data_IF_827937456276
#
_entry.id   IF_827937456276
#
_cell.length_a   1.000
_cell.length_b   1.000
_cell.length_c   1.000
_cell.angle_alpha   90.00
_cell.angle_beta   90.00
_cell.angle_gamma   90.00
#
_symmetry.space_group_name_H-M   'P 1'
#
loop_
_entity.id
_entity.type
_entity.pdbx_description
1 polymer ?
#
# COMPACT_ATOMS: atom_id res chain seq x y z
N UNK A 1 -12.63 19.87 -19.28
CA UNK A 1 -13.70 18.42 -19.43
C UNK A 1 -12.56 17.81 -18.42
N UNK A 2 -12.73 16.99 -17.36
CA UNK A 2 -11.89 16.43 -16.38
C UNK A 2 -12.26 15.03 -17.35
N UNK A 3 -10.98 14.21 -17.90
CA UNK A 3 -10.89 13.31 -18.54
C UNK A 3 -11.58 11.91 -17.15
N UNK A 4 -11.55 12.24 -16.00
CA UNK A 4 -11.86 11.63 -15.02
C UNK A 4 -13.13 12.07 -14.50
N UNK A 5 -14.10 11.30 -14.70
CA UNK A 5 -15.63 11.97 -14.03
C UNK A 5 -15.80 10.52 -13.21
N UNK A 6 -16.26 11.48 -11.81
CA UNK A 6 -16.29 10.25 -10.27
C UNK A 6 -17.79 11.03 -10.51
N UNK A 7 -18.76 9.53 -9.84
CA UNK A 7 -20.09 9.94 -9.48
C UNK A 7 -20.16 10.17 -8.38
N UNK A 8 -21.75 10.81 -7.65
CA UNK A 8 -22.26 10.66 -6.96
C UNK A 8 -21.32 10.49 -5.39
N UNK A 9 -21.67 8.29 -5.12
CA UNK A 9 -20.80 8.03 -4.54
C UNK A 9 -19.24 8.21 -4.06
N UNK A 10 -19.00 8.48 -5.06
CA UNK A 10 -17.25 8.46 -5.32
C UNK A 10 -16.79 9.99 -4.57
N UNK A 11 -17.56 10.87 -5.00
CA UNK A 11 -17.71 12.25 -4.71
C UNK A 11 -17.78 12.10 -2.95
N UNK A 12 -18.62 11.59 -2.25
CA UNK A 12 -19.20 11.56 -1.09
C UNK A 12 -17.87 10.54 -0.11
N UNK A 13 -17.27 9.49 -0.81
CA UNK A 13 -16.44 9.12 -0.32
C UNK A 13 -15.30 10.01 0.12
N UNK A 14 -15.09 10.63 -1.38
CA UNK A 14 -13.55 11.70 -1.03
C UNK A 14 -14.23 12.70 0.19
N UNK A 15 -15.44 13.24 0.00
CA UNK A 15 -15.65 14.38 0.77
C UNK A 15 -15.14 13.56 2.29
N UNK A 16 -16.08 12.82 2.77
CA UNK A 16 -16.07 11.94 4.01
C UNK A 16 -14.35 11.50 4.87
N UNK A 17 -14.16 11.30 3.50
CA UNK A 17 -12.42 10.58 4.07
C UNK A 17 -11.18 11.85 3.96
N UNK A 18 -11.29 12.60 3.15
CA UNK A 18 -10.68 14.23 3.41
C UNK A 18 -10.75 14.84 4.83
N UNK A 19 -12.44 15.14 4.56
CA UNK A 19 -12.56 15.52 6.36
C UNK A 19 -11.74 15.04 7.24
N UNK A 20 -12.15 13.47 7.31
CA UNK A 20 -11.66 12.99 8.46
C UNK A 20 -9.67 13.14 8.61
N UNK A 21 -9.11 12.84 7.35
CA UNK A 21 -7.89 13.00 7.40
C UNK A 21 -7.39 14.10 7.48
N UNK A 22 -7.70 15.09 6.93
CA UNK A 22 -7.40 16.18 7.50
C UNK A 22 -7.81 17.17 9.70
N UNK A 23 -8.64 16.58 9.23
CA UNK A 23 -9.55 17.06 11.00
C UNK A 23 -8.37 16.26 12.19
N UNK A 24 -8.13 15.07 11.50
CA UNK A 24 -7.81 13.77 12.82
C UNK A 24 -6.57 13.07 12.18
N UNK A 25 -6.06 12.66 11.49
CA UNK A 25 -4.90 12.34 10.68
C UNK A 25 -3.84 13.45 10.49
N UNK A 26 -4.11 14.35 10.04
CA UNK A 26 -2.73 15.63 9.73
C UNK A 26 -2.30 15.89 11.35
N UNK A 27 -3.11 16.29 12.04
CA UNK A 27 -2.69 16.47 13.32
C UNK A 27 -2.01 14.93 13.76
N UNK A 28 -2.40 14.32 13.64
CA UNK A 28 -1.41 13.08 14.72
C UNK A 28 -0.49 12.79 13.72
N UNK A 29 -0.24 12.78 12.95
CA UNK A 29 0.82 12.17 11.98
C UNK A 29 2.30 12.19 12.38
N UNK A 30 2.52 13.97 12.78
CA UNK A 30 4.04 13.67 13.15
C UNK A 30 4.28 12.72 14.29
N UNK A 31 3.08 12.84 15.43
CA UNK A 31 3.32 12.03 16.44
C UNK A 31 3.52 9.90 16.11
N UNK A 32 2.21 9.67 15.33
CA UNK A 32 2.72 8.59 14.23
C UNK A 32 3.81 8.39 13.76
N UNK A 33 4.55 9.13 12.87
CA UNK A 33 5.85 9.14 12.81
C UNK A 33 6.92 8.71 14.11
N UNK A 34 6.94 9.73 15.05
CA UNK A 34 8.01 9.78 16.06
C UNK A 34 7.59 8.36 16.94
N UNK A 35 6.59 7.65 17.16
CA UNK A 35 6.27 6.97 17.67
C UNK A 35 6.13 5.39 17.15
N UNK A 36 6.16 5.72 16.25
CA UNK A 36 6.20 4.41 14.70
C UNK A 36 4.36 3.02 15.01
N UNK A 37 4.00 3.72 15.51
CA UNK A 37 2.60 3.37 15.53
C UNK A 37 1.66 4.29 15.34
N UNK A 38 0.33 3.39 14.79
CA UNK A 38 -0.79 4.05 14.45
C UNK A 38 -2.03 3.79 16.01
N UNK A 39 -2.45 5.03 16.66
CA UNK A 39 -3.51 4.80 17.72
C UNK A 39 -4.60 4.02 17.13
N UNK A 40 -4.95 3.56 18.23
CA UNK A 40 -5.86 2.32 18.30
C UNK A 40 -7.28 3.27 18.08
N UNK A 41 -7.55 4.36 18.34
CA UNK A 41 -8.96 4.97 18.24
C UNK A 41 -8.58 5.24 16.76
N UNK A 42 -7.36 5.76 15.95
CA UNK A 42 -7.71 5.79 14.84
C UNK A 42 -8.04 4.55 13.53
N UNK A 43 -7.62 4.16 14.27
CA UNK A 43 -7.47 2.05 13.58
C UNK A 43 -9.53 2.04 13.62
N UNK A 44 -10.11 2.08 14.97
CA UNK A 44 -11.34 2.15 15.63
C UNK A 44 -12.30 3.37 14.36
N UNK A 45 -11.56 4.30 14.13
CA UNK A 45 -13.01 5.10 13.16
C UNK A 45 -11.78 4.50 11.66
N UNK A 46 -11.24 3.97 11.22
CA UNK A 46 -10.64 3.55 9.86
C UNK A 46 -12.01 2.28 9.76
N UNK A 47 -12.15 1.44 11.04
CA UNK A 47 -12.93 0.13 10.67
C UNK A 47 -14.79 0.98 10.63
N UNK A 48 -14.44 2.32 11.60
CA UNK A 48 -16.24 2.46 11.83
C UNK A 48 -16.69 2.89 10.62
N UNK A 49 -15.67 4.03 9.52
CA UNK A 49 -15.94 3.88 8.19
C UNK A 49 -15.88 3.20 7.27
N UNK A 50 -15.75 1.86 7.20
CA UNK A 50 -15.44 1.03 6.56
C UNK A 50 -14.61 0.55 5.58
N UNK A 51 -13.48 1.53 5.69
CA UNK A 51 -12.53 1.74 5.10
C UNK A 51 -11.21 0.37 5.14
N UNK A 52 -11.12 -0.78 6.25
CA UNK A 52 -10.94 -1.51 5.44
C UNK A 52 -11.26 -3.26 5.23
N UNK A 53 -13.16 -2.84 4.39
CA UNK A 53 -13.42 -3.12 3.65
C UNK A 53 -14.21 -2.69 2.78
N UNK A 54 -13.46 -1.89 1.81
CA UNK A 54 -14.03 -1.33 1.09
C UNK A 54 -14.75 -1.51 -0.23
N UNK A 55 -13.83 -2.90 -0.85
CA UNK A 55 -14.18 -3.78 -1.32
C UNK A 55 -14.82 -5.20 -1.03
N UNK A 56 -14.76 -5.66 -0.17
CA UNK A 56 -15.73 -6.76 0.81
C UNK A 56 -17.13 -6.69 -0.02
N UNK A 57 -17.35 -7.56 -0.60
CA UNK A 57 -18.97 -7.63 -0.76
C UNK A 57 -19.92 -7.45 0.14
N UNK A 58 -21.28 -6.81 0.08
CA UNK A 58 -22.11 -6.56 1.02
C UNK A 58 -22.58 -7.83 1.84
N UNK A 59 -22.39 -8.64 1.15
CA UNK A 59 -22.90 -10.32 1.77
C UNK A 59 -21.96 -10.31 3.33
N UNK A 60 -21.02 -10.33 2.94
CA UNK A 60 -19.70 -10.21 4.00
C UNK A 60 -19.31 -8.87 5.36
N UNK A 61 -20.52 -8.07 4.94
CA UNK A 61 -20.67 -7.36 5.74
C UNK A 61 -19.53 -5.89 4.96
N UNK A 62 -19.11 -6.09 4.34
CA UNK A 62 -17.80 -4.94 3.67
C UNK A 62 -18.94 -3.98 2.97
N UNK A 63 -18.26 -2.96 2.39
CA UNK A 63 -18.79 -1.45 1.55
C UNK A 63 -19.21 -2.18 -0.09
N UNK A 64 -18.74 -3.26 -0.43
CA UNK A 64 -19.11 -3.57 -1.78
C UNK A 64 -18.92 -2.83 -3.18
N UNK A 65 -17.78 -1.54 -2.52
CA UNK A 65 -16.98 -0.35 -3.34
C UNK A 65 -16.27 -0.69 -4.69
N UNK A 66 -16.26 0.38 -5.73
CA UNK A 66 -15.29 -0.28 -7.25
C UNK A 66 -13.57 0.46 -6.43
N UNK A 67 -13.09 -0.05 -7.20
CA UNK A 67 -11.59 0.19 -7.44
C UNK A 67 -11.49 1.39 -7.20
N UNK A 68 -11.85 2.54 -8.48
CA UNK A 68 -12.16 3.76 -8.09
C UNK A 68 -12.06 4.77 -6.68
N UNK A 69 -12.99 3.85 -5.96
CA UNK A 69 -13.59 4.58 -4.76
C UNK A 69 -12.26 4.20 -3.84
N UNK A 70 -11.92 3.66 -4.05
CA UNK A 70 -10.79 2.33 -3.30
C UNK A 70 -9.33 3.74 -3.47
N UNK A 71 -9.46 3.83 -4.94
CA UNK A 71 -8.25 4.80 -5.06
C UNK A 71 -8.42 6.15 -4.49
N UNK A 72 -9.60 6.77 -4.61
CA UNK A 72 -10.38 8.11 -4.10
C UNK A 72 -9.45 8.00 -2.53
N UNK A 73 -9.94 6.46 -1.50
CA UNK A 73 -9.71 6.95 -0.44
C UNK A 73 -8.15 6.65 -0.24
N UNK A 74 -7.28 5.95 -0.68
CA UNK A 74 -5.80 5.61 -0.32
C UNK A 74 -5.81 7.23 -0.81
N UNK A 75 -5.93 7.60 -1.54
CA UNK A 75 -5.38 9.37 -1.77
C UNK A 75 -5.55 9.94 -1.31
N UNK A 76 -7.09 10.21 -0.92
CA UNK A 76 -6.77 11.61 0.29
C UNK A 76 -6.83 11.09 1.74
N UNK A 77 -6.69 9.60 2.16
CA UNK A 77 -5.69 9.15 3.46
C UNK A 77 -4.16 9.51 3.33
N UNK A 78 -3.72 9.26 2.20
CA UNK A 78 -2.34 9.61 2.47
C UNK A 78 -1.70 10.88 1.66
N UNK A 79 -2.40 12.01 1.59
CA UNK A 79 -2.32 13.48 1.99
C UNK A 79 -1.79 13.90 3.06
N UNK A 80 -2.38 13.28 4.37
CA UNK A 80 -2.16 13.54 5.66
C UNK A 80 -1.43 12.10 6.34
N UNK A 81 -1.33 10.81 5.68
CA UNK A 81 -0.30 9.62 6.60
C UNK A 81 -0.37 9.01 5.39
N UNK A 82 0.81 8.68 4.74
CA UNK A 82 0.97 7.33 4.12
C UNK A 82 1.20 6.18 4.63
N UNK A 83 1.32 6.22 5.82
CA UNK A 83 1.69 5.22 6.52
C UNK A 83 0.11 4.42 6.65
N UNK A 84 -0.52 5.38 7.07
CA UNK A 84 -2.20 5.32 7.53
C UNK A 84 -2.59 3.96 6.32
N UNK A 85 -2.73 5.19 4.92
CA UNK A 85 -2.72 4.85 3.70
C UNK A 85 -2.44 3.46 2.98
N UNK A 86 -1.01 3.52 3.48
CA UNK A 86 -0.58 1.90 3.41
C UNK A 86 -0.90 0.99 4.04
N UNK A 87 -1.54 1.10 5.16
CA UNK A 87 -2.34 0.26 6.34
C UNK A 87 -3.44 -0.21 5.72
N UNK A 88 -4.37 0.48 5.27
CA UNK A 88 -5.57 0.43 4.41
C UNK A 88 -5.86 -0.22 2.95
N UNK A 89 -4.15 0.54 2.11
CA UNK A 89 -3.75 -0.71 1.24
C UNK A 89 -3.51 -1.91 1.21
N UNK A 90 -2.95 -2.61 2.11
CA UNK A 90 -2.54 -3.75 2.41
C UNK A 90 -3.77 -4.72 2.28
N UNK A 91 -4.54 -3.74 3.36
CA UNK A 91 -5.47 -4.92 3.81
C UNK A 91 -6.88 -5.03 2.41
N UNK A 92 -7.09 -4.02 1.62
CA UNK A 92 -7.62 -4.33 0.75
C UNK A 92 -7.33 -5.08 -0.29
N UNK A 93 -6.22 -4.76 -1.37
CA UNK A 93 -5.22 -5.25 -2.11
C UNK A 93 -4.80 -6.19 -1.80
N UNK A 94 -3.67 -6.67 -1.11
CA UNK A 94 -2.94 -8.05 -0.17
C UNK A 94 -3.67 -8.62 0.46
N UNK A 95 -4.56 -8.21 1.23
CA UNK A 95 -5.54 -9.32 1.97
C UNK A 95 -7.01 -9.68 1.52
N UNK A 96 -7.56 -8.46 1.55
CA UNK A 96 -9.67 -8.87 0.78
C UNK A 96 -9.32 -9.44 -0.12
N UNK A 97 -8.63 -9.06 -1.55
CA UNK A 97 -8.78 -9.58 -2.54
C UNK A 97 -8.10 -11.11 -3.22
N UNK A 98 -7.10 -11.48 -2.50
CA UNK A 98 -6.50 -12.76 -2.24
C UNK A 98 -7.98 -13.62 -2.22
N UNK A 99 -8.08 -13.15 -0.84
CA UNK A 99 -9.47 -14.42 0.10
C UNK A 99 -10.55 -13.69 -1.28
N UNK A 100 -11.02 -13.10 -1.38
CA UNK A 100 -12.42 -12.93 -2.47
C UNK A 100 -12.04 -13.56 -3.64
N UNK A 101 -11.29 -13.64 -4.21
CA UNK A 101 -10.98 -14.41 -5.60
C UNK A 101 -10.06 -16.03 -5.15
N UNK A 102 -9.67 -16.23 -3.84
CA UNK A 102 -9.13 -17.33 -4.13
C UNK A 102 -9.51 -18.34 -2.44
N UNK A 103 -10.13 -17.42 -2.11
CA UNK A 103 -10.71 -18.46 -0.35
C UNK A 103 -12.11 -19.32 -1.37
N UNK A 104 -12.17 -20.30 -0.24
CA UNK A 104 -13.30 -21.54 -0.38
C UNK A 104 -14.34 -20.50 0.40
N UNK A 105 -15.74 -21.18 0.22
CA UNK A 105 -16.84 -20.47 1.27
C UNK A 105 -16.88 -20.19 2.41
N UNK A 106 -15.82 -20.97 3.21
CA UNK A 106 -15.86 -21.13 4.71
C UNK A 106 -14.67 -20.23 4.83
N UNK A 107 -13.80 -19.99 4.01
CA UNK A 107 -12.48 -18.97 4.28
C UNK A 107 -13.13 -17.52 4.04
N UNK A 108 -13.72 -17.11 2.99
CA UNK A 108 -14.51 -15.92 2.67
C UNK A 108 -14.92 -15.84 3.95
N UNK A 109 -16.08 -16.27 4.33
CA UNK A 109 -17.22 -16.37 6.04
C UNK A 109 -16.65 -15.76 6.50
N UNK A 110 -15.56 -16.77 7.03
CA UNK A 110 -14.43 -16.68 8.39
C UNK A 110 -13.52 -15.06 8.86
N UNK A 111 -13.21 -14.75 7.44
CA UNK A 111 -12.24 -13.55 7.10
C UNK A 111 -12.79 -12.13 6.44
N UNK A 112 -13.30 -12.73 5.76
CA UNK A 112 -13.93 -11.13 5.03
C UNK A 112 -14.60 -10.35 6.19
N UNK A 113 -15.92 -11.03 7.02
CA UNK A 113 -16.59 -10.30 8.33
C UNK A 113 -15.79 -10.53 8.99
N UNK A 114 -14.55 -10.83 9.93
CA UNK A 114 -13.63 -10.34 10.48
C UNK A 114 -13.29 -8.81 10.36
N UNK A 115 -12.98 -8.87 8.74
CA UNK A 115 -12.23 -7.48 8.21
C UNK A 115 -13.30 -6.56 8.47
N UNK A 116 -14.27 -6.69 7.77
CA UNK A 116 -15.70 -5.85 8.01
C UNK A 116 -15.66 -5.19 9.16
N UNK A 117 -15.76 -6.34 10.70
CA UNK A 117 -15.62 -5.78 11.77
C UNK A 117 -14.25 -5.38 12.94
N UNK A 118 -13.42 -5.23 11.54
CA UNK A 118 -12.19 -4.18 12.12
C UNK A 118 -10.89 -4.88 12.11
N UNK A 119 -10.57 -6.19 11.71
CA UNK A 119 -9.62 -6.50 11.87
C UNK A 119 -8.22 -7.08 10.88
N UNK A 120 -7.20 -6.60 11.23
CA UNK A 120 -6.63 -6.24 9.97
C UNK A 120 -5.65 -7.52 9.58
N UNK A 121 -5.87 -7.90 8.47
CA UNK A 121 -4.55 -8.73 7.80
C UNK A 121 -3.06 -8.17 7.38
N UNK A 122 -1.66 -8.81 7.66
CA UNK A 122 -0.84 -9.03 6.94
C UNK A 122 -0.49 -9.48 5.97
N UNK A 123 0.47 -8.89 5.14
CA UNK A 123 1.11 -9.69 4.05
C UNK A 123 3.00 -9.93 3.93
N UNK A 124 3.57 -10.57 3.48
CA UNK A 124 4.57 -10.90 3.58
C UNK A 124 4.88 -11.24 1.86
N UNK A 125 5.56 -10.79 1.86
CA UNK A 125 5.72 -10.50 0.28
C UNK A 125 7.24 -11.20 -0.25
N UNK A 126 6.60 -11.90 -1.85
CA UNK A 126 7.60 -13.25 -2.55
C UNK A 126 9.05 -12.90 -2.49
N UNK A 127 9.42 -11.41 -2.80
CA UNK A 127 10.82 -11.26 -2.73
C UNK A 127 11.81 -11.58 -1.66
N UNK A 128 11.31 -11.52 -0.61
CA UNK A 128 11.71 -12.03 0.75
C UNK A 128 11.97 -13.97 0.65
N UNK A 129 11.54 -14.31 -0.33
CA UNK A 129 12.00 -16.13 -0.47
C UNK A 129 13.09 -16.07 -0.59
N UNK A 130 13.39 -15.05 -2.22
CA UNK A 130 14.32 -15.12 -3.05
C UNK A 130 15.24 -14.59 -2.62
N UNK A 131 15.11 -13.50 -2.06
CA UNK A 131 16.89 -12.24 -1.38
C UNK A 131 17.78 -13.45 -0.76
N UNK A 132 16.69 -14.17 0.61
CA UNK A 132 17.67 -14.23 1.92
C UNK A 132 18.03 -15.46 1.29
N UNK A 133 18.14 -16.38 0.23
CA UNK A 133 19.04 -17.79 0.43
C UNK A 133 18.09 -18.25 1.49
N UNK A 134 17.19 -18.27 1.93
CA UNK A 134 16.80 -19.24 2.58
C UNK A 134 15.23 -19.60 2.29
N UNK A 135 15.44 -21.17 1.89
CA UNK A 135 14.48 -21.89 1.44
C UNK A 135 13.37 -21.95 2.56
N UNK A 136 11.89 -21.50 2.39
CA UNK A 136 11.09 -21.69 2.90
C UNK A 136 10.30 -23.46 2.77
N UNK A 137 10.99 -24.24 3.27
CA UNK A 137 10.48 -25.45 3.21
C UNK A 137 9.43 -26.19 3.64
N UNK A 138 8.54 -26.67 2.88
CA UNK A 138 7.18 -27.29 3.18
C UNK A 138 7.80 -29.04 3.78
N UNK A 139 8.22 -28.89 4.74
CA UNK A 139 8.07 -30.30 5.42
C UNK A 139 6.97 -30.86 5.53
N UNK A 140 6.45 -32.22 4.99
CA UNK A 140 5.99 -33.42 5.33
C UNK A 140 6.02 -34.55 5.81
N UNK A 141 5.48 -34.77 6.99
CA UNK A 141 5.28 -36.37 7.90
C UNK A 141 4.59 -37.06 6.93
N UNK A 142 4.07 -36.97 6.41
CA UNK A 142 2.94 -37.97 5.54
C UNK A 142 1.52 -37.28 6.44
N UNK A 143 1.10 -36.81 7.04
CA UNK A 143 0.12 -35.95 7.62
C UNK A 143 -0.28 -34.76 7.89
N UNK A 144 1.35 -34.08 8.35
CA UNK A 144 0.93 -32.46 8.56
C UNK A 144 1.99 -31.53 7.73
N UNK A 145 1.69 -30.34 7.46
CA UNK A 145 3.10 -29.70 6.57
C UNK A 145 3.41 -28.52 7.58
N UNK A 146 4.73 -28.63 7.59
CA UNK A 146 5.04 -27.68 8.25
C UNK A 146 6.37 -26.71 8.10
N UNK A 147 6.09 -25.77 8.50
CA UNK A 147 6.66 -24.21 7.46
C UNK A 147 8.01 -24.02 8.93
N UNK A 148 8.98 -23.83 8.29
CA UNK A 148 10.29 -23.07 9.39
C UNK A 148 10.94 -22.08 8.00
N UNK A 149 10.75 -20.87 8.72
CA UNK A 149 11.08 -19.76 7.83
C UNK A 149 10.97 -18.50 8.15
N UNK A 150 11.47 -17.25 7.91
CA UNK A 150 11.93 -16.04 8.10
C UNK A 150 11.71 -14.80 7.26
N UNK A 151 10.29 -14.24 7.03
CA UNK A 151 9.94 -13.15 6.37
C UNK A 151 10.46 -12.18 7.51
N UNK A 152 11.52 -11.27 6.48
CA UNK A 152 12.20 -10.09 7.09
C UNK A 152 11.21 -8.85 6.99
N UNK A 153 10.44 -8.74 6.11
CA UNK A 153 9.44 -7.67 5.99
C UNK A 153 7.85 -8.51 5.39
N UNK A 154 7.21 -7.89 6.40
CA UNK A 154 5.66 -8.28 6.47
C UNK A 154 4.69 -6.74 6.79
N UNK A 155 4.18 -6.51 5.79
CA UNK A 155 3.39 -5.41 5.48
C UNK A 155 2.04 -5.46 6.83
N UNK A 156 2.06 -4.09 7.62
CA UNK A 156 0.79 -4.70 8.28
C UNK A 156 1.16 -5.77 9.47
N UNK A 157 2.44 -6.18 10.02
CA UNK A 157 2.16 -7.63 11.14
C UNK A 157 2.11 -7.10 12.17
N UNK A 158 2.82 -5.59 12.99
CA UNK A 158 2.66 -5.73 14.18
C UNK A 158 0.99 -5.23 14.43
N UNK A 159 0.45 -4.92 13.45
CA UNK A 159 -1.12 -4.79 13.48
C UNK A 159 -1.95 -5.99 12.83
N UNK A 160 -1.79 -6.79 12.66
CA UNK A 160 -2.51 -7.93 12.16
C UNK A 160 -2.92 -8.63 12.89
N UNK A 161 -3.93 -9.07 12.79
CA UNK A 161 -4.59 -10.72 13.41
C UNK A 161 -4.40 -11.63 12.43
N UNK A 162 -4.54 -11.87 11.61
CA UNK A 162 -3.60 -12.77 10.62
C UNK A 162 -2.60 -12.47 9.12
N UNK A 163 -2.51 -13.75 8.90
CA UNK A 163 -1.51 -13.23 7.78
C UNK A 163 -1.38 -14.16 6.16
N UNK A 164 -1.56 -13.07 5.16
CA UNK A 164 -1.36 -14.36 3.90
C UNK A 164 0.28 -14.03 4.08
N UNK A 165 0.44 -15.55 3.66
CA UNK A 165 1.90 -15.81 3.85
C UNK A 165 2.36 -16.70 1.99
N UNK A 166 3.39 -16.34 1.40
CA UNK A 166 3.84 -17.16 0.40
C UNK A 166 4.53 -18.32 1.04
N UNK A 167 4.36 -19.20 0.57
CA UNK A 167 5.28 -21.08 0.71
C UNK A 167 5.58 -21.34 -0.28
N UNK A 168 7.38 -21.38 -0.27
CA UNK A 168 7.58 -22.10 -1.68
C UNK A 168 7.77 -24.06 -1.06
N UNK A 169 7.30 -24.54 -1.78
CA UNK A 169 8.19 -25.80 -2.05
C UNK A 169 8.76 -26.62 -3.54
N UNK A 170 8.97 -27.80 -3.34
CA UNK A 170 9.65 -27.93 -5.22
C UNK A 170 8.61 -28.30 -5.79
N UNK A 171 7.08 -28.10 -6.25
CA UNK A 171 6.09 -27.98 -7.23
C UNK A 171 6.11 -27.03 -7.63
N UNK A 172 6.39 -25.36 -6.22
CA UNK A 172 6.30 -23.90 -6.74
C UNK A 172 5.79 -23.36 -5.32
N UNK A 173 4.94 -22.32 -5.34
CA UNK A 173 4.68 -21.61 -4.20
C UNK A 173 3.27 -21.79 -3.97
N UNK A 174 3.13 -21.66 -2.80
CA UNK A 174 1.65 -21.64 -2.35
C UNK A 174 1.46 -20.40 -1.39
N UNK A 175 -0.06 -20.13 -1.63
CA UNK A 175 -0.32 -19.25 -0.24
C UNK A 175 -0.95 -19.33 0.83
N UNK A 176 -0.64 -19.45 2.10
CA UNK A 176 -1.32 -19.73 3.33
C UNK A 176 -2.03 -18.33 3.92
N UNK A 177 -3.10 -19.09 4.90
CA UNK A 177 -3.70 -17.78 5.47
C UNK A 177 -3.51 -18.33 7.01
N UNK A 178 -2.92 -17.51 7.76
CA UNK A 178 -2.29 -17.56 8.92
C UNK A 178 -2.66 -17.20 10.10
N UNK A 179 -3.39 -17.70 11.12
CA UNK A 179 -3.92 -16.26 12.10
C UNK A 179 -2.72 -16.30 13.14
N UNK A 180 -2.97 -14.96 13.87
CA UNK A 180 -1.89 -14.74 14.53
C UNK A 180 -1.91 -15.60 16.09
N UNK A 181 -0.79 -15.80 16.70
CA UNK A 181 -1.03 -16.79 17.83
C UNK A 181 -0.38 -18.04 16.80
N UNK A 182 0.12 -18.46 15.74
CA UNK A 182 0.37 -20.20 15.87
C UNK A 182 1.55 -20.79 16.40
N UNK A 183 1.45 -21.89 16.81
CA UNK A 183 2.40 -22.22 17.75
C UNK A 183 3.58 -22.31 16.50
N UNK A 184 5.29 -21.89 17.32
CA UNK A 184 6.46 -21.87 16.58
C UNK A 184 6.69 -20.17 15.77
N UNK A 185 5.42 -19.30 15.92
CA UNK A 185 5.70 -18.20 15.29
C UNK A 185 5.71 -16.90 15.87
N UNK A 186 6.74 -15.49 15.57
CA UNK A 186 7.37 -14.90 16.63
C UNK A 186 7.47 -13.71 15.63
N UNK A 187 7.00 -12.68 15.86
CA UNK A 187 7.46 -11.26 15.49
C UNK A 187 8.30 -10.54 16.22
N UNK A 188 8.87 -9.86 15.05
CA UNK A 188 10.25 -9.24 15.59
C UNK A 188 10.09 -7.61 14.98
N UNK A 189 10.45 -6.89 16.03
CA UNK A 189 10.93 -5.53 15.23
C UNK A 189 11.58 -4.92 13.84
N UNK A 190 11.22 -4.13 12.86
CA UNK A 190 12.24 -3.95 11.62
C UNK A 190 12.07 -1.97 12.05
N UNK A 191 13.20 -1.72 11.62
CA UNK A 191 13.82 -0.50 11.30
C UNK A 191 12.95 0.02 10.25
N UNK A 192 12.53 1.22 9.49
CA UNK A 192 12.14 1.25 8.34
C UNK A 192 12.52 2.69 7.94
N UNK A 193 13.39 2.89 6.73
CA UNK A 193 13.48 4.40 6.43
C UNK A 193 12.35 5.32 6.72
N UNK A 194 10.99 5.13 6.10
CA UNK A 194 9.52 5.64 6.17
C UNK A 194 8.55 4.82 6.12
N UNK A 195 7.58 4.79 6.04
CA UNK A 195 6.15 4.12 6.57
C UNK A 195 6.43 3.63 7.83
N UNK A 196 7.15 4.20 8.63
CA UNK A 196 7.30 3.85 9.93
C UNK A 196 6.06 3.48 11.22
N UNK A 197 4.61 4.02 10.84
CA UNK A 197 3.45 3.61 11.73
C UNK A 197 2.98 2.37 11.21
N UNK A 198 3.40 1.92 9.52
CA UNK A 198 2.81 1.07 8.73
C UNK A 198 2.42 -0.52 9.28
N UNK A 199 2.78 -0.37 10.49
CA UNK A 199 2.75 -1.69 11.27
C UNK A 199 3.78 -2.49 10.06
N UNK A 200 5.11 -2.46 9.81
CA UNK A 200 5.90 -3.46 8.94
C UNK A 200 6.81 -4.00 10.18
N UNK A 201 6.93 -5.18 9.96
CA UNK A 201 7.53 -6.52 11.44
C UNK A 201 7.92 -6.98 10.58
N UNK A 202 8.74 -8.14 11.05
CA UNK A 202 9.53 -9.46 10.46
C UNK A 202 8.33 -10.59 11.19
N UNK A 203 8.31 -11.58 10.63
CA UNK A 203 7.72 -12.83 11.66
C UNK A 203 9.03 -14.08 10.94
N UNK A 204 8.85 -14.78 12.12
CA UNK A 204 9.83 -16.06 11.96
C UNK A 204 8.96 -17.35 12.41
N UNK A 205 8.81 -18.41 11.30
CA UNK A 205 8.09 -19.17 11.87
C UNK A 205 9.28 -20.88 12.12
N UNK A 206 9.40 -21.61 13.13
CA UNK A 206 10.28 -22.80 13.92
C UNK A 206 9.11 -24.08 13.77
N UNK A 207 9.39 -24.49 12.57
CA UNK A 207 8.74 -26.12 12.81
C UNK A 207 6.86 -25.73 12.87
N UNK A 208 6.25 -24.70 12.31
CA UNK A 208 4.68 -24.19 12.90
C UNK A 208 3.86 -25.53 11.87
N UNK A 209 2.89 -25.82 12.05
CA UNK A 209 2.15 -26.40 11.68
C UNK A 209 1.42 -26.14 10.95
N UNK A 210 1.08 -26.10 9.09
CA UNK A 210 0.32 -25.41 8.48
C UNK A 210 -1.10 -26.52 8.03
N UNK A 211 -2.00 -26.28 8.56
CA UNK A 211 -3.53 -26.83 8.35
C UNK A 211 -3.85 -27.08 6.69
N UNK A 212 -4.21 -27.74 6.29
CA UNK A 212 -5.52 -28.10 4.93
C UNK A 212 -6.14 -27.11 4.44
N UNK A 213 -7.09 -26.65 5.31
CA UNK A 213 -7.43 -25.34 5.24
C UNK A 213 -7.40 -23.85 5.14
N UNK A 214 -6.24 -24.14 5.79
CA UNK A 214 -5.54 -22.75 5.58
C UNK A 214 -4.51 -22.17 4.24
N UNK A 215 -4.98 -23.40 3.49
CA UNK A 215 -4.20 -23.04 2.12
C UNK A 215 -5.29 -22.49 0.95
N UNK A 216 -4.55 -20.98 0.67
CA UNK A 216 -5.85 -20.22 0.10
C UNK A 216 -5.08 -20.47 -1.65
N UNK A 217 -4.18 -20.94 -2.39
CA UNK A 217 -4.09 -21.28 -3.52
C UNK A 217 -2.78 -22.07 -3.41
N UNK A 218 -2.99 -23.41 -3.83
CA UNK A 218 -2.19 -24.65 -4.16
C UNK A 218 -0.56 -24.16 -5.07
N UNK A 219 0.89 -24.96 -5.24
CA UNK A 219 1.50 -24.55 -5.74
C UNK A 219 1.67 -24.55 -7.01
N UNK A 220 0.64 -25.23 -7.53
CA UNK A 220 0.00 -25.42 -9.17
C UNK A 220 -0.29 -23.65 -9.70
N UNK A 221 -1.03 -23.04 -8.53
CA UNK A 221 -1.02 -21.63 -9.43
C UNK A 221 -0.69 -20.13 -8.68
N UNK A 222 -0.22 -20.26 -7.75
CA UNK A 222 0.31 -20.06 -6.70
C UNK A 222 0.84 -18.71 -7.20
N UNK A 223 1.88 -18.93 -8.52
CA UNK A 223 2.73 -18.12 -9.12
C UNK A 223 1.69 -17.01 -9.68
N UNK A 224 0.86 -17.54 -10.43
CA UNK A 224 -0.05 -16.75 -11.49
C UNK A 224 -1.21 -16.03 -10.60
N UNK A 225 -1.44 -16.44 -9.06
CA UNK A 225 -2.07 -15.90 -7.95
C UNK A 225 -1.60 -14.56 -7.12
N UNK A 226 -0.19 -15.05 -7.13
CA UNK A 226 0.79 -13.66 -6.49
C UNK A 226 0.64 -12.71 -7.68
N UNK A 227 1.00 -13.45 -8.91
CA UNK A 227 0.94 -12.09 -9.99
C UNK A 227 -0.44 -11.48 -10.48
N UNK A 228 -1.11 -12.04 -10.19
CA UNK A 228 -2.48 -10.87 -10.13
C UNK A 228 -2.90 -10.25 -8.93
N UNK A 229 -2.45 -10.78 -7.64
CA UNK A 229 -2.85 -10.09 -6.71
C UNK A 229 -1.72 -8.79 -6.62
N UNK A 230 -0.42 -8.77 -7.28
CA UNK A 230 0.58 -7.46 -7.12
C UNK A 230 -0.12 -6.90 -8.16
N UNK A 231 -0.52 -7.20 -9.24
CA UNK A 231 -1.11 -6.26 -10.41
C UNK A 231 -2.47 -5.81 -9.88
N UNK A 232 -2.90 -6.09 -9.23
CA UNK A 232 -3.97 -5.60 -8.44
C UNK A 232 -3.79 -4.86 -7.31
N UNK A 233 -2.76 -5.07 -6.56
CA UNK A 233 -2.21 -3.92 -5.36
C UNK A 233 -1.35 -2.75 -6.01
N UNK A 234 -0.88 -3.01 -7.61
CA UNK A 234 -0.21 -1.48 -8.27
C UNK A 234 -1.39 -0.86 -8.52
N UNK A 235 -2.53 -0.67 -8.59
CA UNK A 235 -3.55 0.61 -8.42
C UNK A 235 -3.56 0.97 -6.96
N UNK A 236 -4.16 0.14 -6.17
CA UNK A 236 -3.63 0.84 -4.76
C UNK A 236 -2.59 0.95 -4.19
N UNK A 237 -1.51 1.27 -4.57
CA UNK A 237 0.13 1.40 -4.22
C UNK A 237 0.28 2.99 -4.83
N UNK A 238 -0.44 3.09 -6.11
CA UNK A 238 -0.05 4.43 -7.19
C UNK A 238 -1.19 5.39 -6.66
N UNK A 239 -2.07 4.80 -5.88
CA UNK A 239 -2.89 6.14 -5.48
C UNK A 239 -2.64 5.88 -4.29
N UNK A 240 -2.12 5.47 -2.81
CA UNK A 240 -0.88 5.97 -2.43
C UNK A 240 0.18 6.63 -2.76
N UNK A 241 0.92 6.59 -3.45
CA UNK A 241 1.84 7.65 -4.17
C UNK A 241 1.21 8.72 -4.60
N UNK A 242 0.17 9.08 -4.95
CA UNK A 242 -0.20 10.28 -5.80
C UNK A 242 -0.74 11.02 -4.63
N UNK A 243 -1.67 10.46 -3.43
CA UNK A 243 -1.32 11.32 -2.28
C UNK A 243 -0.66 12.24 -1.43
N UNK A 244 0.26 11.01 -1.37
CA UNK A 244 1.83 11.83 -1.01
C UNK A 244 2.69 12.67 -1.93
N UNK A 245 2.64 12.85 -3.36
CA UNK A 245 3.00 13.64 -4.51
C UNK A 245 1.58 14.88 -3.99
N UNK A 246 0.91 14.97 -3.81
CA UNK A 246 -0.14 16.14 -4.00
C UNK A 246 0.25 17.13 -2.46
N UNK A 247 0.41 15.91 -1.10
CA UNK A 247 1.10 16.40 -0.05
C UNK A 247 2.37 17.24 -0.23
N UNK A 248 3.43 16.81 -0.59
CA UNK A 248 4.72 17.41 -1.32
C UNK A 248 4.19 18.43 -1.75
N UNK A 249 3.81 18.45 -3.11
CA UNK A 249 3.66 20.01 -3.87
C UNK A 249 3.00 20.94 -3.32
N UNK A 250 1.49 20.37 -2.48
CA UNK A 250 0.74 21.44 -1.48
C UNK A 250 1.46 22.11 -0.83
N UNK A 251 2.65 21.61 0.57
CA UNK A 251 3.59 22.28 1.00
C UNK A 251 4.42 22.62 0.65
N UNK A 252 5.09 22.62 -0.24
CA UNK A 252 6.01 23.24 -1.29
C UNK A 252 5.29 24.43 -1.68
N UNK A 253 4.23 24.51 -2.12
CA UNK A 253 3.47 25.52 -2.90
C UNK A 253 3.03 26.80 -1.56
N UNK A 254 2.98 26.29 -0.59
CA UNK A 254 2.86 26.39 0.56
C UNK A 254 3.51 27.85 1.31
N UNK A 255 4.69 26.85 1.45
CA UNK A 255 6.09 27.42 1.72
C UNK A 255 6.56 28.54 0.64
N UNK A 256 6.58 28.13 -0.31
CA UNK A 256 7.27 29.44 -1.67
C UNK A 256 6.23 30.50 -1.82
N UNK A 257 5.40 30.53 -0.94
CA UNK A 257 4.52 31.70 -0.89
C UNK A 257 4.72 32.24 0.70
N UNK A 258 4.96 31.70 1.58
CA UNK A 258 5.41 32.47 2.84
C UNK A 258 6.79 32.77 2.99
N UNK A 259 7.79 32.34 2.04
CA UNK A 259 9.17 32.23 2.26
C UNK A 259 9.34 33.55 1.83
N UNK A 260 10.19 34.44 2.72
CA UNK A 260 10.87 35.70 1.57
C UNK A 260 12.62 35.79 1.54
N UNK A 261 13.13 35.93 0.22
CA UNK A 261 14.23 36.18 0.07
C UNK A 261 14.61 37.50 -0.22
N UNK A 262 15.29 37.48 -0.49
CA UNK A 262 16.05 39.19 -1.40
C UNK A 262 14.47 40.32 -1.32
N UNK A 263 14.02 39.90 -0.68
CA UNK A 263 12.97 41.06 -0.25
C UNK A 263 11.27 40.73 -0.99
N UNK A 264 11.11 39.61 -1.82
CA UNK A 264 10.13 39.20 -1.83
C UNK A 264 10.03 37.58 -2.05
N UNK A 265 8.71 37.18 -2.12
CA UNK A 265 8.32 35.49 -1.95
C UNK A 265 9.13 34.89 -3.06
N UNK A 266 10.12 33.29 -2.55
CA UNK A 266 10.46 32.46 -3.41
C UNK A 266 9.56 31.70 -4.49
N UNK A 267 8.23 32.63 -4.36
CA UNK A 267 7.19 31.86 -5.06
C UNK A 267 7.63 32.71 -6.57
N UNK A 268 8.24 33.81 -6.55
CA UNK A 268 8.35 34.41 -7.40
C UNK A 268 9.83 34.77 -8.29
N UNK A 269 10.77 33.27 -7.93
CA UNK A 269 11.82 32.54 -8.39
C UNK A 269 11.55 31.97 -9.36
N UNK A 270 12.30 31.97 -10.82
CA UNK A 270 11.62 31.20 -11.93
C UNK A 270 12.58 29.77 -11.60
N UNK A 271 13.23 29.36 -10.93
CA UNK A 271 14.03 28.54 -10.67
C UNK A 271 13.24 27.67 -9.45
N UNK A 272 12.33 28.19 -8.60
CA UNK A 272 11.09 27.73 -7.65
C UNK A 272 9.96 27.43 -8.94
N UNK A 273 9.48 28.08 -9.35
CA UNK A 273 8.20 28.14 -9.87
C UNK A 273 8.67 26.50 -11.30
N UNK A 274 9.49 26.72 -11.98
CA UNK A 274 9.87 25.59 -12.29
C UNK A 274 9.70 24.14 -11.85
N UNK A 275 10.29 24.31 -10.41
CA UNK A 275 10.16 23.05 -9.72
C UNK A 275 8.81 22.66 -9.31
N UNK A 276 8.08 23.32 -9.27
CA UNK A 276 6.52 23.67 -8.71
C UNK A 276 6.09 23.14 -9.92
N UNK A 277 6.26 23.38 -11.02
CA UNK A 277 5.61 23.19 -12.50
C UNK A 277 5.87 21.72 -12.74
N UNK A 278 7.32 21.40 -12.38
CA UNK A 278 7.31 19.42 -12.72
C UNK A 278 6.51 18.95 -11.75
N UNK A 279 6.48 19.36 -10.63
CA UNK A 279 6.16 18.53 -9.27
C UNK A 279 4.17 18.15 -9.68
N UNK A 280 3.86 18.98 -10.37
CA UNK A 280 2.67 19.52 -10.68
C UNK A 280 1.95 18.70 -12.12
N UNK A 281 3.12 18.74 -12.93
CA UNK A 281 3.04 17.75 -14.15
C UNK A 281 3.56 16.43 -13.48
N UNK A 282 3.86 15.92 -13.15
CA UNK A 282 4.10 14.52 -12.47
C UNK A 282 2.72 13.89 -11.35
N UNK A 283 2.26 14.77 -10.68
CA UNK A 283 0.69 14.44 -9.93
C UNK A 283 -0.14 14.77 -11.17
N UNK A 284 -0.49 15.26 -12.34
CA UNK A 284 -1.43 14.82 -13.26
C UNK A 284 -0.98 13.64 -13.73
N UNK A 285 0.05 13.72 -14.50
CA UNK A 285 0.26 12.19 -15.18
C UNK A 285 0.17 10.90 -14.19
N UNK A 286 0.68 10.91 -12.86
CA UNK A 286 -0.14 9.67 -12.26
C UNK A 286 -1.57 9.62 -12.06
N UNK A 287 -2.25 10.75 -11.73
CA UNK A 287 -3.42 10.63 -11.43
C UNK A 287 -4.44 10.08 -13.02
N UNK A 288 -3.64 10.71 -13.83
CA UNK A 288 -4.64 9.88 -15.23
C UNK A 288 -4.19 8.28 -15.23
N UNK A 289 -3.06 8.42 -15.15
CA UNK A 289 -2.56 6.62 -15.17
C UNK A 289 -3.25 5.61 -14.11
N UNK A 290 -3.48 6.11 -13.12
CA UNK A 290 -4.00 5.32 -11.52
C UNK A 290 -5.45 5.19 -12.02
N UNK A 291 -6.39 6.72 -12.07
CA UNK A 291 -7.73 6.31 -12.39
C UNK A 291 -8.09 5.45 -13.97
N UNK A 292 -7.24 5.60 -15.18
CA UNK A 292 -7.69 4.93 -15.98
C UNK A 292 -7.45 3.16 -15.60
N UNK A 293 -6.16 2.91 -14.77
CA UNK A 293 -6.31 1.42 -14.32
C UNK A 293 -6.75 1.25 -13.65
N UNK A 294 -7.73 1.95 -12.86
CA UNK A 294 -8.85 1.40 -11.90
C UNK A 294 -10.05 1.44 -13.08
N UNK A 295 -10.37 2.67 -13.54
CA UNK A 295 -11.45 2.35 -14.40
C UNK A 295 -11.26 0.88 -15.58
N UNK A 296 -10.27 0.43 -15.85
CA UNK A 296 -10.56 -0.47 -16.37
C UNK A 296 -10.90 -1.70 -15.75
N UNK A 297 -9.69 -1.80 -14.62
CA UNK A 297 -10.84 -2.83 -13.58
C UNK A 297 -12.24 -3.10 -13.24
N UNK A 298 -12.37 -2.00 -13.13
CA UNK A 298 -13.82 -1.90 -12.81
C UNK A 298 -14.94 -2.20 -13.75
N UNK A 299 -14.25 -2.23 -15.37
CA UNK A 299 -14.92 -2.85 -16.48
C UNK A 299 -14.83 -3.85 -16.82
N UNK A 300 -14.06 -4.94 -15.82
CA UNK A 300 -13.52 -5.77 -16.22
C UNK A 300 -12.74 -6.22 -17.69
N UNK A 301 -12.20 -5.18 -17.84
CA UNK A 301 -11.18 -4.88 -19.05
C UNK A 301 -9.44 -5.20 -18.29
N UNK A 302 -9.15 -5.36 -19.74
CA UNK A 302 -7.06 -5.36 -19.24
C UNK A 302 -6.44 -4.06 -18.59
N UNK A 303 -6.10 -4.13 -17.41
CA UNK A 303 -5.48 -3.67 -16.82
C UNK A 303 -4.44 -3.51 -16.19
N UNK A 304 -3.73 -4.96 -16.19
CA UNK A 304 -2.24 -5.66 -15.31
C UNK A 304 -1.31 -4.06 -16.27
N UNK A 305 -1.06 -3.91 -17.48
CA UNK A 305 -0.02 -3.27 -18.04
C UNK A 305 0.00 -1.75 -17.36
N UNK A 306 -1.25 -1.34 -17.90
CA UNK A 306 -1.88 -0.10 -17.27
C UNK A 306 -1.13 0.14 -15.46
N UNK A 307 -2.00 -0.77 -15.20
CA UNK A 307 -1.63 -0.70 -13.40
C UNK A 307 -0.22 -0.97 -13.02
N UNK A 308 0.93 -1.94 -13.76
CA UNK A 308 2.15 -1.88 -13.53
C UNK A 308 3.01 -0.57 -13.96
N UNK A 309 2.40 0.33 -15.43
CA UNK A 309 3.28 1.38 -15.87
C UNK A 309 2.59 2.71 -14.77
N UNK A 310 1.51 2.86 -14.26
CA UNK A 310 0.94 4.05 -12.93
C UNK A 310 1.44 3.89 -11.20
N UNK A 311 1.87 2.19 -11.23
CA UNK A 311 2.70 1.80 -9.90
C UNK A 311 4.01 2.54 -10.28
N UNK A 312 4.97 2.17 -11.19
CA UNK A 312 6.28 2.23 -11.76
C UNK A 312 6.51 3.84 -11.52
N UNK A 313 5.69 4.88 -12.48
CA UNK A 313 5.65 6.28 -12.84
C UNK A 313 5.62 6.59 -12.01
N UNK A 314 4.01 6.30 -10.93
CA UNK A 314 4.14 7.26 -9.72
C UNK A 314 4.60 6.93 -8.55
N UNK A 315 5.51 5.93 -8.15
CA UNK A 315 6.46 5.38 -7.16
C UNK A 315 7.49 6.43 -7.24
N UNK A 316 8.28 6.49 -8.45
CA UNK A 316 9.41 6.95 -9.41
C UNK A 316 9.05 8.22 -9.20
N UNK A 317 7.93 8.89 -9.48
CA UNK A 317 7.15 10.05 -9.48
C UNK A 317 7.35 10.74 -7.93
N UNK A 318 6.66 10.16 -7.21
CA UNK A 318 6.85 11.02 -5.78
C UNK A 318 8.61 11.27 -5.25
N UNK A 319 9.39 10.01 -4.89
CA UNK A 319 10.76 10.12 -4.67
C UNK A 319 11.61 11.56 -5.66
N UNK A 320 10.95 11.81 -6.85
CA UNK A 320 11.44 13.16 -7.81
C UNK A 320 10.77 14.50 -6.95
N UNK A 321 9.12 14.26 -6.82
CA UNK A 321 8.79 15.33 -5.82
C UNK A 321 9.03 15.80 -4.56
N UNK A 322 9.48 14.48 -3.51
CA UNK A 322 9.75 14.46 -2.66
C UNK A 322 11.30 15.59 -2.45
N UNK A 323 12.46 15.13 -3.80
CA UNK A 323 13.65 15.63 -3.53
C UNK A 323 13.53 17.09 -3.58
N UNK A 324 12.68 17.38 -4.93
CA UNK A 324 11.93 18.80 -4.82
C UNK A 324 11.20 19.28 -3.92
N UNK A 325 10.71 18.64 -3.32
CA UNK A 325 10.10 19.42 -1.83
C UNK A 325 10.99 19.61 -1.00
N UNK A 326 11.82 19.26 -0.23
CA UNK A 326 13.35 19.15 0.29
C UNK A 326 13.85 19.99 -0.30
N UNK A 327 14.19 20.45 -1.40
CA UNK A 327 14.96 21.86 -2.41
C UNK A 327 13.85 23.18 -2.03
N UNK A 328 12.80 23.06 -2.73
CA UNK A 328 11.84 24.34 -2.23
C UNK A 328 11.98 24.69 -0.80
N UNK A 329 12.05 23.74 0.19
CA UNK A 329 11.97 24.40 1.39
C UNK A 329 13.90 24.64 1.92
N UNK A 330 14.77 24.60 1.26
CA UNK A 330 16.22 24.60 1.51
C UNK A 330 16.77 23.59 2.81
N UNK A 331 17.38 24.48 3.50
CA UNK A 331 17.52 23.55 5.16
C UNK A 331 16.21 23.48 5.92
N UNK A 332 15.28 23.85 5.68
CA UNK A 332 14.16 23.81 6.63
C UNK A 332 13.30 22.47 5.89
N UNK A 333 13.74 22.31 4.80
CA UNK A 333 13.37 20.54 4.16
C UNK A 333 13.98 19.20 4.83
N UNK A 334 15.64 19.52 5.46
CA UNK A 334 16.01 18.76 5.80
C UNK A 334 15.70 18.52 7.74
N UNK A 335 15.01 19.33 8.16
CA UNK A 335 14.77 19.13 9.38
C UNK A 335 12.98 18.94 9.51
N UNK A 336 12.78 17.88 10.94
CA UNK A 336 11.73 17.33 11.25
C UNK A 336 10.47 18.55 11.58
N UNK A 337 10.60 19.49 11.59
CA UNK A 337 9.71 20.58 11.68
C UNK A 337 8.95 21.04 10.53
N UNK A 338 9.31 20.23 9.37
CA UNK A 338 8.69 20.57 8.24
C UNK A 338 8.24 19.15 7.88
N UNK A 339 7.23 18.43 7.16
CA UNK A 339 6.41 16.95 6.96
C UNK A 339 7.37 16.76 5.31
N UNK A 340 8.21 17.78 4.77
CA UNK A 340 8.66 17.21 3.25
C UNK A 340 9.56 16.16 3.50
N UNK A 341 10.45 16.15 4.64
CA UNK A 341 11.60 15.32 4.89
C UNK A 341 10.74 13.53 5.01
N UNK A 342 9.92 13.70 5.94
CA UNK A 342 9.34 12.69 6.09
C UNK A 342 8.53 11.97 4.47
N UNK A 343 7.55 13.07 4.16
CA UNK A 343 7.06 12.69 2.32
C UNK A 343 8.12 11.67 1.49
N UNK A 344 9.49 12.42 1.11
CA UNK A 344 10.82 11.79 0.92
C UNK A 344 10.85 10.44 1.11
N UNK A 345 10.79 10.33 2.30
CA UNK A 345 11.27 8.77 2.94
C UNK A 345 10.30 7.90 2.85
N UNK A 346 8.69 8.15 2.77
CA UNK A 346 7.80 6.93 2.72
C UNK A 346 7.91 7.16 1.51
N UNK A 347 7.84 7.77 0.30
CA UNK A 347 7.91 7.66 -1.34
C UNK A 347 9.05 6.80 -1.93
N UNK A 348 9.75 6.55 -0.63
CA UNK A 348 11.42 6.12 -1.18
C UNK A 348 10.68 4.34 -0.70
N UNK A 349 9.73 4.03 0.03
CA UNK A 349 9.50 3.46 0.71
C UNK A 349 8.97 2.25 -0.24
N UNK A 350 7.59 2.89 -0.98
CA UNK A 350 6.52 2.68 -1.89
C UNK A 350 7.35 1.91 -2.97
N UNK A 351 8.51 2.19 -3.32
CA UNK A 351 9.30 2.01 -4.29
C UNK A 351 9.73 0.46 -4.08
N UNK A 352 10.12 0.19 -2.20
CA UNK A 352 10.85 -0.95 -2.41
C UNK A 352 9.13 -2.44 -2.12
N UNK A 353 8.25 -1.67 -2.34
CA UNK A 353 6.54 -2.60 -2.29
C UNK A 353 5.93 -3.32 -3.14
N UNK A 354 6.44 -4.61 -3.04
CA UNK A 354 5.53 -5.84 -4.07
C UNK A 354 6.71 -5.97 -4.85
N UNK A 355 7.07 -5.56 -5.94
CA UNK A 355 7.57 -6.00 -6.97
C UNK A 355 8.68 -4.35 -7.26
N UNK A 356 9.65 -4.83 -7.46
CA UNK A 356 10.95 -3.87 -7.53
C UNK A 356 10.79 -3.51 -9.29
N UNK A 357 11.60 -1.60 -9.11
CA UNK A 357 11.38 -1.21 -10.43
C UNK A 357 12.13 -1.81 -11.49
N UNK A 358 13.25 -2.48 -11.80
CA UNK A 358 13.73 -2.87 -12.53
C UNK A 358 12.62 -4.47 -12.93
N UNK A 359 12.08 -5.33 -12.05
CA UNK A 359 11.23 -6.29 -12.79
C UNK A 359 10.24 -5.97 -13.26
N UNK A 360 9.84 -4.45 -12.82
CA UNK A 360 8.46 -3.88 -13.21
C UNK A 360 8.42 -3.44 -14.71
N UNK A 361 9.44 -2.71 -15.23
CA UNK A 361 10.65 -2.65 -16.38
C UNK A 361 10.64 -3.89 -17.29
N UNK A 362 11.11 -4.97 -16.72
CA UNK A 362 10.66 -6.03 -17.40
C UNK A 362 10.00 -6.98 -17.63
N UNK A 363 8.89 -6.55 -16.95
CA UNK A 363 7.62 -7.59 -17.29
C UNK A 363 6.77 -6.57 -17.82
N UNK A 364 6.69 -4.87 -18.50
CA UNK A 364 6.22 -4.35 -18.98
C UNK A 364 7.28 -4.60 -20.60
N UNK A 365 8.34 -4.49 -20.75
CA UNK A 365 9.16 -4.86 -21.61
C UNK A 365 8.82 -6.02 -22.43
N UNK A 366 8.64 -7.37 -21.48
CA UNK A 366 8.04 -8.21 -21.83
C UNK A 366 6.39 -8.31 -22.84
N UNK A 367 5.55 -7.50 -22.32
CA UNK A 367 4.07 -7.32 -22.84
C UNK A 367 4.30 -6.96 -24.20
N UNK A 368 4.97 -5.67 -24.61
CA UNK A 368 5.13 -5.50 -25.79
C UNK A 368 6.30 -6.44 -26.86
N UNK A 369 6.59 -7.08 -26.67
CA UNK A 369 7.76 -7.86 -27.23
C UNK A 369 7.02 -9.30 -27.77
N UNK A 370 6.04 -9.33 -27.19
CA UNK A 370 5.07 -10.64 -27.34
C UNK A 370 3.54 -9.85 -28.26
#
# INVERSE_FOLDING_TARGET
MSLITINSAQKLIRSEVSKFASTQIETAASDMERDGCIPSGILQKISQMGLFGLIIPEDYGGSGLDVTSLCIALEELAKSCASLAMTVAVNNCLVNYPVIRYGSAEVKKAYLNKIAGGSIGGYAPVSDIEVVGRECVLESDGACRYISNRYDIVLNSALADFFIIPVKSDQGVSLFLIDKGMQGMNSYAVSTMGLRSAGIAGLEFKHSELKTGMCLVTAESGQQAIQSVLDYAHIGFSAVALGLMQASLASSVKYAKERKQFGRSIAEFPMVQEMLAEMKIEVEKARLLIYEAASRFDADEEYRTIARIACLSSCEGAVKIGLNAIQVHGGYGYVKDYPVERYFRDAKSLQLLGESPPEMRLRIAKEILL
#
